data_IF_320803536712
#
_entry.id   IF_320803536712
#
_cell.length_a   1.000
_cell.length_b   1.000
_cell.length_c   1.000
_cell.angle_alpha   90.00
_cell.angle_beta   90.00
_cell.angle_gamma   90.00
#
_symmetry.space_group_name_H-M   'P 1'
#
loop_
_entity.id
_entity.type
_entity.pdbx_description
1 polymer ?
#
# COMPACT_ATOMS: atom_id res chain seq x y z
N UNK A 1 -16.52 14.30 -34.22
CA UNK A 1 -15.77 14.90 -32.87
C UNK A 1 -15.92 14.13 -31.86
N UNK A 2 -14.63 13.84 -31.15
CA UNK A 2 -14.55 12.74 -29.71
C UNK A 2 -15.93 13.82 -28.68
N UNK A 3 -16.53 13.49 -28.62
CA UNK A 3 -17.40 14.04 -27.05
C UNK A 3 -16.40 14.30 -25.69
N UNK A 4 -16.25 15.46 -25.57
CA UNK A 4 -15.17 15.81 -24.41
C UNK A 4 -15.86 15.96 -22.90
N UNK A 5 -15.49 15.65 -21.71
CA UNK A 5 -16.08 16.19 -20.21
C UNK A 5 -15.07 16.36 -19.34
N UNK A 6 -15.89 17.68 -19.09
CA UNK A 6 -14.84 18.56 -18.09
C UNK A 6 -14.95 17.96 -16.53
N UNK A 7 -13.85 17.59 -16.00
CA UNK A 7 -13.58 17.13 -14.82
C UNK A 7 -13.13 18.18 -13.11
N UNK A 8 -13.95 18.66 -12.45
CA UNK A 8 -13.61 19.10 -11.76
C UNK A 8 -13.67 18.75 -10.13
N UNK A 9 -11.79 18.93 -9.54
CA UNK A 9 -11.99 17.92 -8.48
C UNK A 9 -11.29 19.10 -7.62
N UNK A 10 -11.83 19.01 -5.84
CA UNK A 10 -10.78 20.00 -4.79
C UNK A 10 -9.39 19.09 -4.64
N UNK A 11 -8.50 19.47 -4.71
CA UNK A 11 -7.10 18.52 -4.26
C UNK A 11 -6.81 19.41 -3.00
N UNK A 12 -5.41 19.27 -2.45
CA UNK A 12 -4.72 19.78 -1.58
C UNK A 12 -3.65 20.35 -2.38
N UNK A 13 -2.82 21.61 -2.82
CA UNK A 13 -2.14 22.28 -3.71
C UNK A 13 -0.97 20.96 -3.49
N UNK A 14 -0.31 20.98 -2.08
CA UNK A 14 0.75 20.39 -2.08
C UNK A 14 0.72 19.11 -2.58
N UNK A 15 -0.38 18.55 -2.43
CA UNK A 15 -0.15 16.63 -2.98
C UNK A 15 -0.45 16.92 -4.72
N UNK A 16 -1.13 18.14 -5.13
CA UNK A 16 -1.42 18.48 -6.41
C UNK A 16 0.26 18.28 -7.19
N UNK A 17 1.05 19.28 -6.66
CA UNK A 17 2.28 19.91 -7.08
C UNK A 17 3.21 18.68 -7.47
N UNK A 18 3.10 17.97 -6.02
CA UNK A 18 3.65 16.87 -6.02
C UNK A 18 3.28 15.39 -7.09
N UNK A 19 2.55 15.62 -7.37
CA UNK A 19 2.07 14.25 -8.23
C UNK A 19 2.21 14.93 -9.82
N UNK A 20 1.93 16.20 -10.26
CA UNK A 20 2.22 16.67 -11.20
C UNK A 20 3.73 16.78 -11.52
N UNK A 21 4.62 17.07 -10.40
CA UNK A 21 6.09 16.80 -11.05
C UNK A 21 6.67 15.46 -11.33
N UNK A 22 5.99 14.43 -11.00
CA UNK A 22 6.35 13.02 -10.84
C UNK A 22 5.87 12.72 -12.38
N UNK A 23 4.47 12.76 -13.18
CA UNK A 23 4.43 12.74 -13.76
C UNK A 23 4.75 13.09 -15.15
N UNK A 24 5.01 14.76 -14.76
CA UNK A 24 5.94 15.64 -16.31
C UNK A 24 7.46 14.40 -15.72
N UNK A 25 7.44 13.84 -14.71
CA UNK A 25 9.17 13.30 -15.50
C UNK A 25 8.63 12.01 -15.55
N UNK A 26 7.50 11.73 -16.15
CA UNK A 26 7.55 10.49 -16.82
C UNK A 26 6.85 10.54 -18.03
N UNK A 27 7.11 12.09 -18.21
CA UNK A 27 6.54 12.48 -20.00
C UNK A 27 4.55 12.07 -20.14
N UNK A 28 3.89 12.05 -18.67
CA UNK A 28 2.70 12.20 -18.82
C UNK A 28 1.85 13.34 -18.58
N UNK A 29 0.91 13.89 -18.94
CA UNK A 29 -0.10 15.14 -18.93
C UNK A 29 -0.58 14.62 -17.96
N UNK A 30 -1.34 15.42 -16.68
CA UNK A 30 -2.53 14.93 -16.11
C UNK A 30 -3.35 14.43 -16.52
N UNK A 31 -4.22 15.00 -17.52
CA UNK A 31 -4.74 14.48 -18.06
C UNK A 31 -5.16 13.39 -18.82
N UNK A 32 -4.17 13.25 -18.93
CA UNK A 32 -3.57 11.38 -19.90
C UNK A 32 -3.74 10.69 -18.68
N UNK A 33 -2.86 10.90 -17.33
CA UNK A 33 -2.92 9.64 -16.53
C UNK A 33 -4.48 10.04 -15.89
N UNK A 34 -5.67 10.94 -16.31
CA UNK A 34 -6.55 10.77 -15.60
C UNK A 34 -7.30 9.72 -16.38
N UNK A 35 -6.83 10.35 -17.99
CA UNK A 35 -7.82 9.10 -18.64
C UNK A 35 -7.30 7.63 -18.99
N UNK A 36 -6.10 7.28 -18.37
CA UNK A 36 -5.13 5.93 -18.12
C UNK A 36 -6.28 5.50 -17.01
N UNK A 37 -6.42 6.31 -15.61
CA UNK A 37 -6.95 6.03 -14.35
C UNK A 37 -8.36 5.36 -14.97
N UNK A 38 -9.34 6.40 -15.53
CA UNK A 38 -10.81 5.80 -15.84
C UNK A 38 -10.81 4.82 -16.44
N UNK A 39 -9.88 4.51 -17.91
CA UNK A 39 -9.85 3.43 -18.48
C UNK A 39 -9.56 2.47 -17.93
N UNK A 40 -9.14 2.18 -17.21
CA UNK A 40 -8.78 1.00 -15.94
C UNK A 40 -9.92 0.79 -14.95
N UNK A 41 -10.37 1.64 -14.89
CA UNK A 41 -12.15 1.45 -13.94
C UNK A 41 -12.29 0.69 -14.30
N UNK A 42 -12.92 0.97 -15.90
CA UNK A 42 -13.39 0.93 -16.83
C UNK A 42 -13.01 -0.92 -17.20
N UNK A 43 -11.98 -1.40 -17.62
CA UNK A 43 -11.59 -2.68 -18.03
C UNK A 43 -11.58 -3.92 -16.43
N UNK A 44 -11.46 -3.11 -15.07
CA UNK A 44 -11.48 -3.85 -14.24
C UNK A 44 -13.01 -3.59 -13.38
N UNK A 45 -13.82 -3.12 -13.73
CA UNK A 45 -14.97 -3.17 -13.42
C UNK A 45 -14.97 -2.84 -11.46
N UNK A 46 -13.82 -2.50 -11.27
CA UNK A 46 -13.02 -1.61 -9.98
C UNK A 46 -11.97 -0.67 -9.84
N UNK A 47 -11.37 -0.42 -8.75
CA UNK A 47 -10.57 0.44 -8.37
C UNK A 47 -8.85 -0.05 -9.28
N UNK A 48 -8.31 0.80 -9.95
CA UNK A 48 -6.91 0.29 -10.67
C UNK A 48 -5.64 0.01 -9.55
N UNK A 49 -6.26 -0.22 -8.52
CA UNK A 49 -5.12 -0.73 -7.15
C UNK A 49 -6.11 -1.07 -6.00
N UNK A 50 -5.35 -2.04 -5.02
CA UNK A 50 -5.73 -2.70 -4.27
C UNK A 50 -6.41 -1.70 -3.00
N UNK A 51 -8.16 -1.78 -2.93
CA UNK A 51 -8.17 -1.33 -1.18
C UNK A 51 -8.29 -2.15 -1.05
N UNK A 52 -7.05 -1.99 0.23
CA UNK A 52 -6.71 -2.61 1.55
C UNK A 52 -6.74 -1.61 2.48
N UNK A 53 -8.25 -1.93 3.71
CA UNK A 53 -7.39 -1.08 4.95
C UNK A 53 -6.26 -1.86 5.40
N UNK A 54 -5.59 -1.35 6.27
CA UNK A 54 -4.32 -1.68 6.48
C UNK A 54 -3.80 -2.72 7.65
N UNK A 55 -5.69 -3.21 8.09
CA UNK A 55 -5.43 -4.00 9.22
C UNK A 55 -5.13 -5.51 9.16
N UNK A 56 -3.69 -5.22 9.22
CA UNK A 56 -3.30 -6.64 9.46
C UNK A 56 -4.07 -7.53 10.51
N UNK A 57 -5.32 -8.43 9.92
CA UNK A 57 -5.35 -9.43 11.04
C UNK A 57 -4.45 -10.17 11.35
N UNK A 58 -4.11 -10.14 12.54
CA UNK A 58 -3.21 -11.00 13.48
C UNK A 58 -2.92 -12.43 12.45
N UNK A 59 -1.98 -12.72 12.51
CA UNK A 59 -1.68 -14.11 11.88
C UNK A 59 -2.09 -15.11 12.38
N UNK A 60 -2.98 -16.16 11.25
CA UNK A 60 -4.20 -16.64 11.69
C UNK A 60 -3.23 -18.53 11.41
N UNK A 61 -2.53 -18.98 12.65
CA UNK A 61 -1.61 -20.07 12.41
C UNK A 61 -2.00 -21.36 11.91
N UNK A 62 -3.55 -21.24 11.40
CA UNK A 62 -4.06 -22.47 10.90
C UNK A 62 -4.08 -22.05 8.92
N UNK A 63 -3.82 -21.58 8.75
CA UNK A 63 -3.93 -21.15 7.40
C UNK A 63 -2.50 -21.14 6.21
N UNK A 64 -0.88 -21.12 7.45
CA UNK A 64 0.23 -21.68 7.14
C UNK A 64 0.29 -23.29 6.50
N UNK A 65 0.58 -22.98 5.00
CA UNK A 65 1.43 -24.26 4.89
C UNK A 65 3.06 -24.10 5.75
N UNK A 66 3.10 -25.46 5.28
CA UNK A 66 4.93 -25.58 6.36
C UNK A 66 6.17 -24.76 6.01
N UNK A 67 6.11 -24.48 4.24
CA UNK A 67 7.42 -23.65 4.01
C UNK A 67 6.94 -22.38 4.20
N UNK A 68 5.79 -21.65 4.73
CA UNK A 68 5.60 -20.12 4.45
C UNK A 68 5.64 -20.24 6.12
N UNK A 69 5.68 -21.16 7.03
CA UNK A 69 6.22 -20.67 8.23
C UNK A 69 7.48 -20.82 8.53
N UNK A 70 8.13 -21.85 7.77
CA UNK A 70 9.85 -21.87 7.56
C UNK A 70 10.54 -20.93 6.96
N UNK A 71 9.69 -19.86 6.29
CA UNK A 71 10.23 -18.83 5.31
C UNK A 71 9.97 -17.79 6.46
N UNK A 72 8.81 -17.51 6.77
CA UNK A 72 8.84 -16.28 8.46
C UNK A 72 9.57 -16.40 9.36
N UNK A 73 10.06 -18.06 9.50
CA UNK A 73 10.93 -18.07 11.08
C UNK A 73 12.32 -17.51 10.25
N UNK A 74 12.63 -17.89 8.97
CA UNK A 74 13.82 -17.64 8.34
C UNK A 74 13.93 -15.97 8.66
N UNK A 75 13.07 -15.51 8.09
CA UNK A 75 13.44 -13.89 8.33
C UNK A 75 14.25 -13.12 9.54
N UNK A 76 12.99 -14.10 11.08
CA UNK A 76 13.45 -14.02 12.34
C UNK A 76 14.86 -14.49 12.61
N UNK A 77 15.38 -15.54 12.30
CA UNK A 77 16.61 -15.73 12.16
C UNK A 77 17.57 -14.90 11.85
N UNK A 78 17.59 -14.27 10.57
CA UNK A 78 18.56 -13.30 10.02
C UNK A 78 18.15 -12.09 10.36
N UNK A 79 17.06 -11.89 11.29
CA UNK A 79 17.59 -10.42 11.91
C UNK A 79 17.92 -10.46 13.56
N UNK A 80 17.99 -11.41 13.96
CA UNK A 80 18.67 -12.25 15.05
C UNK A 80 20.43 -12.41 15.03
N UNK A 81 20.85 -13.14 13.56
CA UNK A 81 22.26 -12.77 12.79
C UNK A 81 22.77 -11.11 13.04
N UNK A 82 21.64 -10.93 12.05
CA UNK A 82 21.97 -9.26 11.85
C UNK A 82 21.94 -7.84 13.05
N UNK A 83 21.54 -8.41 14.33
CA UNK A 83 21.55 -7.61 15.30
C UNK A 83 20.12 -7.22 15.27
N UNK A 84 19.37 -6.95 14.36
CA UNK A 84 18.34 -6.35 14.63
C UNK A 84 17.21 -6.94 15.51
N UNK A 85 17.28 -6.40 16.65
CA UNK A 85 16.83 -7.38 17.66
C UNK A 85 15.91 -6.23 18.86
N UNK A 86 15.36 -6.64 19.28
CA UNK A 86 14.56 -5.72 20.21
C UNK A 86 13.96 -6.46 21.70
N UNK A 87 14.07 -5.65 22.51
CA UNK A 87 13.62 -5.95 24.26
C UNK A 87 12.80 -6.21 24.31
N UNK A 88 12.45 -7.04 25.09
CA UNK A 88 11.06 -8.37 24.80
C UNK A 88 10.11 -7.59 25.50
N UNK A 89 10.16 -6.34 26.58
CA UNK A 89 9.35 -5.17 27.41
C UNK A 89 8.70 -4.56 26.45
N UNK A 90 10.12 -4.31 25.37
CA UNK A 90 9.53 -2.82 24.43
C UNK A 90 8.63 -3.78 22.97
N UNK A 91 8.60 -5.04 22.79
CA UNK A 91 7.81 -5.82 22.10
C UNK A 91 6.17 -5.73 22.14
N UNK A 92 6.32 -6.21 23.76
CA UNK A 92 5.28 -6.79 24.25
C UNK A 92 4.40 -5.49 24.51
N UNK A 93 5.08 -3.85 24.85
CA UNK A 93 4.08 -2.93 25.01
C UNK A 93 3.40 -2.37 23.97
N UNK A 94 4.19 -2.30 22.22
CA UNK A 94 3.95 -1.95 21.65
C UNK A 94 2.22 -2.94 20.93
N UNK A 95 2.68 -4.19 20.90
CA UNK A 95 1.70 -5.45 20.99
C UNK A 95 0.38 -5.06 21.93
N UNK A 96 0.43 -4.56 23.10
CA UNK A 96 -0.81 -4.30 23.80
C UNK A 96 -1.70 -3.05 23.25
N UNK A 97 -0.45 -2.32 22.78
CA UNK A 97 -1.38 -0.74 22.59
C UNK A 97 -1.61 -1.04 21.06
N UNK A 98 -1.35 -1.99 20.23
CA UNK A 98 -2.06 -2.43 18.88
C UNK A 98 -3.16 -3.17 18.96
N UNK A 99 -3.42 -3.96 19.85
CA UNK A 99 -4.46 -4.93 20.02
C UNK A 99 -5.38 -5.15 21.33
N UNK A 100 -4.71 -4.61 22.11
CA UNK A 100 -6.12 -4.93 23.34
C UNK A 100 -6.93 -3.38 23.41
N UNK A 101 -7.52 -2.91 22.21
CA UNK A 101 -8.53 -1.77 22.05
C UNK A 101 -10.02 -2.68 22.72
#
# INVERSE_FOLDING_TARGET
>A
MAKTANLYVRMDPELKEQAEYILNSLGLPPSSAFTMFYKQVVLQQGLPFDVKLSYRAPFDSHSLTKDELHKELEKGYQSILAGDVRPVEASFASLHKEFDQ
#
